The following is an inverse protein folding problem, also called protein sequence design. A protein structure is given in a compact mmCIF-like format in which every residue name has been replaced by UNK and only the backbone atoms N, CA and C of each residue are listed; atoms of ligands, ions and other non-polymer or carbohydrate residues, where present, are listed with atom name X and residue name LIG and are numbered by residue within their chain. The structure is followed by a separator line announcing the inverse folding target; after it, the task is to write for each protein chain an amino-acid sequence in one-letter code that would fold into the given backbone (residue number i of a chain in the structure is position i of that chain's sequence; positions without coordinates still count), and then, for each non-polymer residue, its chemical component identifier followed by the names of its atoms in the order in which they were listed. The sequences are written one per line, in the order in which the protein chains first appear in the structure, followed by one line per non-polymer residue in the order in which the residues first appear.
data_IF_398627440940
#
_entry.id   IF_398627440940
#
_cell.length_a   1.000
_cell.length_b   1.000
_cell.length_c   1.000
_cell.angle_alpha   90.00
_cell.angle_beta   90.00
_cell.angle_gamma   90.00
#
_symmetry.space_group_name_H-M   'P 1'
#
loop_
_entity.id
_entity.type
_entity.pdbx_description
1 polymer ?
#
# COMPACT_ATOMS: atom_id res chain seq x y z
N UNK A 1 -5.99 -0.20 37.96
CA UNK A 1 -5.94 -1.91 37.54
C UNK A 1 -5.82 -2.29 36.41
N UNK A 2 -4.56 -2.69 36.78
CA UNK A 2 -3.46 -3.30 35.95
C UNK A 2 -3.30 -4.53 35.17
N UNK A 3 -4.24 -5.12 35.55
CA UNK A 3 -4.18 -6.55 35.33
C UNK A 3 -4.59 -6.95 33.70
N UNK A 4 -5.51 -6.19 33.07
CA UNK A 4 -6.29 -6.15 31.32
C UNK A 4 -4.82 -5.60 30.71
N UNK A 5 -4.04 -5.14 31.12
CA UNK A 5 -2.91 -4.76 29.84
C UNK A 5 -2.03 -5.68 29.29
N UNK A 6 -1.36 -6.79 29.82
CA UNK A 6 -1.08 -8.21 29.14
C UNK A 6 -2.51 -8.69 27.83
N UNK A 7 -3.82 -8.63 28.53
CA UNK A 7 -4.65 -9.42 27.99
C UNK A 7 -5.34 -8.90 26.54
N UNK A 8 -5.25 -7.07 27.22
CA UNK A 8 -5.36 -6.02 25.77
C UNK A 8 -4.69 -5.93 24.51
N UNK A 9 -3.12 -6.17 25.08
CA UNK A 9 -2.18 -6.08 24.28
C UNK A 9 -1.78 -7.73 23.00
N UNK A 10 -2.42 -8.72 23.54
CA UNK A 10 -2.58 -9.98 23.09
C UNK A 10 -3.95 -9.77 22.37
N UNK A 11 -5.11 -9.01 21.95
CA UNK A 11 -6.26 -8.85 21.96
C UNK A 11 -5.66 -8.63 20.36
N UNK A 12 -4.92 -7.14 20.92
CA UNK A 12 -4.68 -6.08 19.85
C UNK A 12 -3.40 -6.79 18.77
N UNK A 13 -3.00 -7.94 19.25
CA UNK A 13 -1.77 -8.38 18.46
C UNK A 13 -2.68 -8.87 17.34
N UNK A 14 -3.46 -9.94 17.96
CA UNK A 14 -4.30 -10.53 16.94
C UNK A 14 -5.17 -9.89 16.10
N UNK A 15 -5.79 -9.01 16.38
CA UNK A 15 -6.82 -8.08 15.43
C UNK A 15 -5.61 -7.38 14.88
N UNK A 16 -4.13 -6.77 14.78
CA UNK A 16 -3.61 -6.96 13.79
C UNK A 16 -2.42 -8.18 12.98
N UNK A 17 -2.44 -9.50 13.17
CA UNK A 17 -2.03 -10.39 12.66
C UNK A 17 -3.39 -10.46 11.22
N UNK A 18 -4.52 -10.44 12.09
CA UNK A 18 -5.77 -10.62 11.00
C UNK A 18 -6.10 -10.03 9.86
N UNK A 19 -5.69 -8.21 10.66
CA UNK A 19 -5.58 -7.54 9.23
C UNK A 19 -4.77 -7.21 8.81
N UNK A 20 -3.22 -7.58 8.84
CA UNK A 20 -2.14 -8.16 7.91
C UNK A 20 -2.61 -9.00 6.82
N UNK A 21 -3.33 -10.17 7.29
CA UNK A 21 -3.30 -11.70 6.84
C UNK A 21 -4.51 -10.77 5.55
N UNK A 22 -5.30 -10.30 5.88
CA UNK A 22 -6.28 -9.36 4.62
C UNK A 22 -5.90 -8.95 3.53
N UNK A 23 -4.82 -8.23 4.30
CA UNK A 23 -4.05 -7.13 3.42
C UNK A 23 -3.32 -8.10 2.09
N UNK A 24 -2.88 -8.79 2.47
CA UNK A 24 -1.90 -9.68 2.08
C UNK A 24 -3.52 -10.49 1.35
N UNK A 25 -4.35 -11.13 1.81
CA UNK A 25 -5.11 -11.43 0.85
C UNK A 25 -5.44 -11.12 -0.43
N UNK A 26 -5.81 -9.31 -0.03
CA UNK A 26 -6.26 -8.35 -1.03
C UNK A 26 -4.97 -8.53 -2.48
N UNK A 27 -4.10 -8.16 -1.75
CA UNK A 27 -2.95 -7.79 -2.54
C UNK A 27 -2.42 -8.86 -3.51
N UNK A 28 -2.44 -10.54 -3.21
CA UNK A 28 -2.05 -11.08 -3.80
C UNK A 28 -3.30 -12.67 -4.41
N UNK A 29 -4.30 -11.98 -4.37
CA UNK A 29 -5.40 -12.70 -4.48
C UNK A 29 -5.05 -13.14 -5.88
N UNK A 30 -5.41 -14.71 -6.32
CA UNK A 30 -5.12 -15.18 -7.57
C UNK A 30 -6.07 -14.41 -8.26
N UNK A 31 -5.30 -14.13 -9.90
CA UNK A 31 -6.14 -13.44 -11.08
C UNK A 31 -6.68 -13.64 -11.78
N UNK A 32 -6.76 -15.51 -11.57
CA UNK A 32 -7.40 -16.57 -12.29
C UNK A 32 -8.83 -16.54 -11.53
N UNK A 33 -9.14 -16.00 -10.87
CA UNK A 33 -10.38 -16.17 -9.88
C UNK A 33 -11.29 -15.43 -9.77
N UNK A 34 -12.44 -15.40 -9.76
CA UNK A 34 -13.76 -14.63 -9.34
C UNK A 34 -13.02 -13.85 -7.38
N UNK A 35 -12.75 -13.05 -7.31
CA UNK A 35 -12.43 -12.21 -6.01
C UNK A 35 -13.72 -12.11 -5.30
N UNK A 36 -13.23 -13.00 -3.77
CA UNK A 36 -14.32 -13.17 -2.52
C UNK A 36 -13.98 -12.12 -1.72
N UNK A 37 -15.39 -11.28 -1.75
CA UNK A 37 -15.25 -9.85 -1.17
C UNK A 37 -15.27 -10.36 0.60
N UNK A 38 -14.41 -9.57 1.28
CA UNK A 38 -13.95 -9.29 2.57
C UNK A 38 -14.76 -9.16 3.62
N UNK A 39 -15.76 -8.35 3.14
CA UNK A 39 -16.40 -7.18 3.78
C UNK A 39 -17.73 -6.90 2.78
N UNK A 40 -18.49 -8.07 3.02
CA UNK A 40 -19.72 -8.66 2.49
C UNK A 40 -20.66 -7.67 3.14
N UNK A 41 -21.66 -6.61 2.54
CA UNK A 41 -22.47 -5.61 3.18
C UNK A 41 -23.60 -6.09 3.25
N UNK A 42 -24.37 -7.61 3.30
CA UNK A 42 -26.01 -7.78 3.37
C UNK A 42 -26.04 -9.17 4.14
N UNK A 43 -25.39 -10.38 3.69
CA UNK A 43 -25.53 -11.54 4.43
C UNK A 43 -23.90 -11.95 4.86
N UNK A 44 -23.74 -12.64 6.21
CA UNK A 44 -22.61 -13.31 6.89
C UNK A 44 -22.38 -14.08 5.61
N UNK A 45 -20.75 -14.41 5.69
CA UNK A 45 -20.35 -15.33 4.69
C UNK A 45 -20.49 -16.71 5.10
N UNK A 46 -21.22 -17.37 4.08
CA UNK A 46 -21.30 -18.80 4.13
C UNK A 46 -20.46 -19.88 4.44
N UNK A 47 -20.19 -21.44 4.97
CA UNK A 47 -19.47 -21.52 5.51
C UNK A 47 -18.19 -21.95 4.42
N UNK A 48 -19.20 -22.12 3.13
CA UNK A 48 -17.82 -22.45 1.95
C UNK A 48 -17.18 -21.34 1.49
N UNK A 49 -17.74 -20.15 1.52
CA UNK A 49 -16.94 -19.09 1.47
C UNK A 49 -15.84 -18.76 2.40
N UNK A 50 -16.55 -19.13 3.56
CA UNK A 50 -14.87 -19.04 4.90
C UNK A 50 -14.04 -19.86 4.54
N UNK A 51 -14.41 -21.18 4.04
CA UNK A 51 -13.48 -21.86 3.47
C UNK A 51 -12.85 -21.94 2.50
N UNK A 52 -12.94 -21.06 1.39
CA UNK A 52 -12.43 -20.97 0.06
C UNK A 52 -11.50 -19.81 0.36
N UNK A 53 -11.81 -18.73 1.37
CA UNK A 53 -11.19 -17.38 1.70
C UNK A 53 -9.77 -18.26 2.26
N UNK A 54 -10.22 -19.52 3.73
CA UNK A 54 -9.01 -19.86 4.30
C UNK A 54 -7.98 -20.87 3.10
N UNK A 55 -8.62 -21.64 1.99
CA UNK A 55 -7.85 -21.75 1.50
C UNK A 55 -6.57 -21.07 0.30
N UNK A 56 -7.54 -20.33 0.05
CA UNK A 56 -6.35 -19.28 -1.12
C UNK A 56 -5.19 -18.28 0.15
N UNK A 57 -5.75 -17.60 1.13
CA UNK A 57 -5.15 -17.02 2.04
C UNK A 57 -3.39 -18.10 2.54
N UNK A 58 -3.92 -19.75 2.46
CA UNK A 58 -3.03 -20.33 2.88
C UNK A 58 -1.86 -20.53 1.58
N UNK A 59 -2.88 -20.35 0.28
CA UNK A 59 -1.80 -20.57 -0.70
C UNK A 59 -0.86 -19.63 -0.99
N UNK A 60 -1.29 -18.33 -0.41
CA UNK A 60 -0.76 -16.86 -0.73
C UNK A 60 0.61 -16.89 0.64
N UNK A 61 0.50 -17.55 1.53
CA UNK A 61 1.34 -17.68 2.40
C UNK A 61 2.52 -18.69 1.88
N UNK A 62 1.56 -19.90 1.75
CA UNK A 62 2.89 -20.79 1.11
C UNK A 62 3.38 -20.24 -0.25
N UNK A 63 3.07 -19.00 -1.06
CA UNK A 63 3.90 -18.46 -2.20
C UNK A 63 4.78 -17.22 -1.91
N UNK A 64 4.44 -16.40 -0.32
CA UNK A 64 4.88 -16.07 0.02
C UNK A 64 6.54 -16.21 0.57
N UNK A 65 5.87 -17.18 1.35
CA UNK A 65 7.64 -17.88 1.82
C UNK A 65 8.85 -18.86 0.78
N UNK A 66 7.89 -19.50 -0.11
CA UNK A 66 8.48 -19.68 -1.57
C UNK A 66 9.41 -18.44 -1.93
N UNK A 67 8.85 -17.74 -2.14
CA UNK A 67 9.61 -16.44 -2.76
C UNK A 67 10.52 -15.64 -1.98
N UNK A 68 10.51 -15.67 -0.50
CA UNK A 68 11.43 -15.24 0.06
C UNK A 68 12.64 -16.14 0.38
N UNK A 69 12.29 -17.54 0.11
CA UNK A 69 13.57 -18.41 0.08
C UNK A 69 14.24 -18.41 -1.09
N UNK A 70 13.56 -18.23 -2.28
CA UNK A 70 14.27 -17.80 -3.12
C UNK A 70 15.09 -16.35 -3.65
N UNK A 71 14.59 -15.56 -2.62
CA UNK A 71 15.29 -14.40 -2.67
C UNK A 71 16.44 -14.51 -1.55
N UNK A 72 16.55 -14.86 -0.62
CA UNK A 72 17.72 -15.36 0.32
C UNK A 72 18.40 -16.19 -0.12
N UNK A 73 18.89 -17.10 -1.39
CA UNK A 73 19.29 -17.70 -2.03
C UNK A 73 20.07 -16.80 -3.43
N UNK A 74 20.86 -15.75 -2.56
CA UNK A 74 21.46 -14.76 -3.65
C UNK A 74 22.71 -15.80 -4.40
N UNK A 75 22.48 -16.28 -5.76
CA UNK A 75 23.17 -16.42 -6.71
C UNK A 75 24.15 -15.29 -6.89
N UNK A 76 25.39 -15.29 -6.71
CA UNK A 76 26.60 -14.38 -6.93
C UNK A 76 26.22 -13.96 -8.12
N UNK A 77 26.26 -12.51 -8.50
CA UNK A 77 26.61 -11.74 -9.75
C UNK A 77 26.49 -10.19 -9.67
N UNK A 78 27.91 -9.83 -8.81
CA UNK A 78 27.68 -8.52 -9.35
C UNK A 78 26.66 -7.32 -9.64
N UNK A 79 27.40 -5.86 -8.33
CA UNK A 79 27.25 -4.90 -8.41
C UNK A 79 26.42 -3.81 -9.63
N UNK A 80 25.64 -2.62 -9.10
CA UNK A 80 24.54 -1.53 -9.72
C UNK A 80 23.40 -1.70 -8.96
N UNK A 81 23.35 -0.46 -7.61
CA UNK A 81 23.45 0.73 -8.01
C UNK A 81 23.79 1.67 -6.66
N UNK A 82 24.60 2.41 -7.09
CA UNK A 82 24.89 3.47 -5.66
C UNK A 82 23.53 4.64 -5.83
N UNK A 83 22.45 4.58 -5.62
CA UNK A 83 21.68 5.24 -4.99
C UNK A 83 21.48 5.98 -4.18
N UNK A 84 22.08 7.18 -3.59
CA UNK A 84 22.38 8.32 -2.83
C UNK A 84 21.24 9.21 -2.67
N UNK A 85 19.88 8.57 -2.51
CA UNK A 85 18.55 8.99 -2.22
C UNK A 85 18.53 10.29 -0.74
N UNK A 86 19.81 10.65 -0.60
CA UNK A 86 19.61 11.69 0.43
C UNK A 86 20.93 12.44 -0.08
N UNK A 87 21.32 12.51 -1.18
CA UNK A 87 22.25 13.70 -1.80
C UNK A 87 21.52 14.78 -1.98
N UNK A 88 21.18 15.77 -1.58
CA UNK A 88 20.85 16.95 -1.94
C UNK A 88 21.99 18.03 -2.98
N UNK A 89 22.04 18.30 -3.76
CA UNK A 89 22.56 19.50 -4.43
C UNK A 89 22.20 20.50 -4.22
N UNK A 90 23.01 21.83 -3.59
CA UNK A 90 22.76 22.42 -3.24
C UNK A 90 22.64 23.44 -2.44
N UNK A 91 23.41 23.05 -0.70
CA UNK A 91 23.05 23.54 -0.20
C UNK A 91 24.22 24.69 -0.24
N UNK A 92 24.14 25.55 -0.79
CA UNK A 92 25.24 26.68 -1.16
C UNK A 92 23.80 28.44 -1.11
N UNK A 93 24.18 29.32 0.01
CA UNK A 93 23.16 29.99 -0.01
C UNK A 93 23.23 31.11 -1.13
N UNK A 94 21.92 31.27 -1.52
CA UNK A 94 21.80 32.93 -1.75
C UNK A 94 20.00 33.31 -1.53
N UNK A 95 20.13 34.29 -0.65
CA UNK A 95 19.37 34.76 -0.31
C UNK A 95 18.92 35.99 -1.52
N UNK A 96 17.43 35.58 -2.05
CA UNK A 96 16.97 36.48 -3.16
C UNK A 96 15.23 36.71 -2.80
N UNK A 97 14.66 38.11 -2.45
CA UNK A 97 13.29 37.92 -1.89
C UNK A 97 13.12 38.57 -2.52
N UNK A 98 12.72 38.19 -3.79
CA UNK A 98 11.60 38.34 -5.15
C UNK A 98 10.43 38.40 -5.31
N UNK A 99 9.50 38.56 -4.85
CA UNK A 99 7.91 38.62 -5.03
C UNK A 99 7.88 38.66 -6.26
N UNK A 100 7.46 38.08 -7.34
CA UNK A 100 7.14 38.77 -8.63
C UNK A 100 5.39 39.31 -8.04
N UNK A 101 5.32 40.63 -8.48
CA UNK A 101 4.11 41.20 -8.36
C UNK A 101 2.89 40.77 -9.74
N UNK A 102 1.89 40.47 -9.01
CA UNK A 102 0.88 40.14 -9.43
C UNK A 102 -0.01 41.09 -10.50
N UNK A 103 0.49 41.47 -11.62
CA UNK A 103 0.29 42.53 -12.60
C UNK A 103 0.75 42.06 -14.16
N UNK A 104 0.00 41.29 -14.31
CA UNK A 104 0.17 41.32 -15.88
C UNK A 104 -1.37 40.94 -16.57
N UNK A 105 -1.85 41.28 -17.96
CA UNK A 105 -3.69 41.46 -18.15
C UNK A 105 -3.56 39.97 -18.93
N UNK A 106 -4.83 38.96 -18.61
CA UNK A 106 -5.20 38.09 -19.22
C UNK A 106 -6.26 38.49 -20.56
N UNK A 107 -5.39 38.88 -21.39
CA UNK A 107 -6.02 39.13 -22.75
C UNK A 107 -6.76 38.21 -23.37
N UNK A 108 -8.22 38.62 -23.36
CA UNK A 108 -8.90 38.32 -24.62
C UNK A 108 -9.77 37.21 -24.72
N UNK A 109 -11.05 36.95 -24.38
CA UNK A 109 -12.44 36.13 -24.61
C UNK A 109 -13.23 36.56 -25.23
N UNK A 110 -13.04 37.38 -26.50
CA UNK A 110 -14.44 38.06 -26.78
C UNK A 110 -15.49 36.62 -27.92
N UNK A 111 -16.15 36.59 -28.06
CA UNK A 111 -16.78 35.49 -28.49
C UNK A 111 -18.55 34.97 -27.83
N UNK A 112 -19.27 36.40 -28.35
CA UNK A 112 -20.56 36.80 -29.01
C UNK A 112 -21.79 35.57 -28.45
N UNK A 113 -22.80 36.29 -28.10
CA UNK A 113 -23.93 35.54 -27.94
C UNK A 113 -25.17 36.37 -29.47
N UNK A 114 -25.44 34.82 -29.28
CA UNK A 114 -26.96 35.42 -30.48
C UNK A 114 -27.33 33.47 -30.07
N UNK A 115 -28.31 33.35 -29.95
CA UNK A 115 -29.39 34.22 -30.49
C UNK A 115 -30.83 33.46 -30.05
#
# INVERSE_FOLDING_TARGET
DGEDLPAQIDALRQQLAKHEDDLQYIKHYPLDKPYIALFAPMEGPTEEIVKKRAEIRQQIRSRLVKRRAKLDQPDQQDDLDDDDFFAVPGAEKAADDGRPDRGDTMRGYRGHVRG
#
